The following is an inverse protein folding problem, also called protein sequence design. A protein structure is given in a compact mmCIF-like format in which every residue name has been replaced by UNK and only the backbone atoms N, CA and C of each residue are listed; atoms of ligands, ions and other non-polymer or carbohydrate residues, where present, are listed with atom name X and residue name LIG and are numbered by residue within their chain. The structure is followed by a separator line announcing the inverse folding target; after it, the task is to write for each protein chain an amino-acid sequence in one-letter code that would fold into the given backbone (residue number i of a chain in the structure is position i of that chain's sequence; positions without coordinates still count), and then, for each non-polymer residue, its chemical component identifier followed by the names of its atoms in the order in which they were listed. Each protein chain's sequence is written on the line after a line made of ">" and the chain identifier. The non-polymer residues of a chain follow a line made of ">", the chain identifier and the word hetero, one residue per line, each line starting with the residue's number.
data_IF_815437242569
#
_entry.id   IF_815437242569
#
_cell.length_a   1.000
_cell.length_b   1.000
_cell.length_c   1.000
_cell.angle_alpha   90.00
_cell.angle_beta   90.00
_cell.angle_gamma   90.00
#
_symmetry.space_group_name_H-M   'P 1'
#
loop_
_entity.id
_entity.type
_entity.pdbx_description
1 polymer ?
#
# COMPACT_ATOMS: atom_id res chain seq x y z
N UNK A 1 -9.27 -5.27 -11.79
CA UNK A 1 -8.73 -6.41 -11.50
C UNK A 1 -8.85 -6.01 -9.55
N UNK A 2 -8.55 -6.69 -8.78
CA UNK A 2 -8.64 -6.33 -7.64
C UNK A 2 -7.02 -6.54 -7.33
N UNK A 3 -6.54 -5.52 -6.44
CA UNK A 3 -5.17 -5.54 -6.14
C UNK A 3 -5.24 -5.37 -4.33
N UNK A 4 -4.32 -6.10 -4.08
CA UNK A 4 -3.44 -6.06 -2.65
C UNK A 4 -2.56 -4.83 -2.30
N UNK A 5 -2.57 -4.18 -1.61
CA UNK A 5 -1.53 -2.91 -1.24
C UNK A 5 -0.82 -3.52 0.39
N UNK A 6 0.01 -4.05 0.41
CA UNK A 6 0.58 -4.29 1.64
C UNK A 6 1.96 -3.14 1.79
N UNK A 7 1.15 -2.62 2.79
CA UNK A 7 2.16 -1.28 3.50
C UNK A 7 2.70 -1.93 5.03
N UNK A 8 4.36 -2.22 4.98
CA UNK A 8 4.92 -2.51 6.08
C UNK A 8 5.86 -0.99 6.63
N UNK A 9 5.05 -0.41 7.44
CA UNK A 9 5.93 1.09 8.34
C UNK A 9 7.16 0.30 9.09
N UNK A 10 8.00 1.06 9.00
CA UNK A 10 9.62 0.79 10.16
C UNK A 10 9.21 1.41 11.46
N UNK A 11 9.75 0.38 12.48
CA UNK A 11 9.79 0.46 13.56
C UNK A 11 10.55 1.84 14.15
N UNK A 12 11.68 2.06 12.97
CA UNK A 12 12.52 2.65 13.39
C UNK A 12 12.99 3.66 12.31
N UNK A 13 13.28 5.13 12.18
CA UNK A 13 12.97 6.09 10.95
C UNK A 13 11.62 6.05 10.07
N UNK A 14 11.00 6.75 9.73
CA UNK A 14 9.72 7.20 9.23
C UNK A 14 9.14 6.47 8.01
N UNK A 15 10.10 5.99 7.76
CA UNK A 15 10.06 4.81 6.49
C UNK A 15 8.90 3.50 6.15
N UNK A 16 8.58 3.06 5.25
CA UNK A 16 7.41 2.20 4.74
C UNK A 16 7.94 1.43 3.72
N UNK A 17 7.73 0.36 3.54
CA UNK A 17 7.42 -0.47 2.24
C UNK A 17 6.21 -1.24 1.94
N UNK A 18 6.25 -0.93 0.41
CA UNK A 18 5.06 -1.40 -0.43
C UNK A 18 5.83 -2.61 -0.80
N UNK A 19 4.34 -3.39 -0.91
CA UNK A 19 4.53 -4.63 -1.78
C UNK A 19 2.94 -4.92 -2.55
N UNK A 20 2.96 -4.82 -3.53
CA UNK A 20 1.90 -4.82 -4.26
C UNK A 20 1.53 -6.35 -4.72
N UNK A 21 0.71 -6.82 -4.70
CA UNK A 21 -0.04 -8.14 -4.98
C UNK A 21 -1.19 -8.16 -6.32
N UNK A 22 -1.46 -9.12 -6.97
CA UNK A 22 -2.22 -9.50 -7.91
C UNK A 22 -3.55 -10.05 -6.99
N UNK A 23 -4.89 -9.76 -6.75
CA UNK A 23 -5.88 -10.22 -5.77
C UNK A 23 -6.34 -11.58 -6.19
N UNK A 24 -6.13 -12.17 -7.71
CA UNK A 24 -6.68 -12.88 -7.92
C UNK A 24 -5.68 -14.27 -7.53
N UNK A 25 -4.18 -14.30 -7.85
CA UNK A 25 -3.16 -15.35 -7.52
C UNK A 25 -2.28 -14.99 -6.54
N UNK A 26 -2.50 -14.13 -5.85
CA UNK A 26 -1.57 -13.48 -4.79
C UNK A 26 0.29 -13.44 -5.67
N UNK A 27 0.10 -13.34 -6.80
CA UNK A 27 1.61 -12.75 -7.27
C UNK A 27 2.17 -11.24 -6.78
N UNK A 28 3.43 -11.30 -6.61
CA UNK A 28 3.84 -10.22 -6.33
C UNK A 28 4.08 -9.58 -7.67
N UNK A 29 3.63 -8.33 -7.73
CA UNK A 29 3.80 -7.44 -8.94
C UNK A 29 4.61 -6.12 -9.02
N UNK A 30 4.76 -6.06 -7.99
CA UNK A 30 5.85 -4.72 -7.18
C UNK A 30 6.17 -4.88 -5.85
N UNK A 31 7.53 -4.45 -5.38
CA UNK A 31 8.12 -4.35 -4.38
C UNK A 31 8.91 -2.90 -3.89
N UNK A 32 8.26 -1.73 -3.29
CA UNK A 32 9.40 -0.73 -2.80
C UNK A 32 10.05 -0.28 -1.76
N UNK A 33 10.95 0.66 -1.28
CA UNK A 33 10.58 0.89 0.09
C UNK A 33 10.70 2.28 -0.10
N UNK A 34 10.09 3.06 1.02
CA UNK A 34 10.30 4.59 0.67
C UNK A 34 10.79 4.95 2.02
N UNK A 35 11.89 6.46 2.04
CA UNK A 35 12.11 6.92 3.48
C UNK A 35 11.07 7.62 4.44
N UNK A 36 10.25 7.74 3.48
CA UNK A 36 8.85 8.82 4.32
C UNK A 36 7.53 8.26 3.63
N UNK A 37 6.39 8.61 4.45
CA UNK A 37 5.08 8.26 4.09
C UNK A 37 4.81 9.12 3.07
N UNK A 38 4.94 10.37 2.88
CA UNK A 38 4.74 11.19 1.80
C UNK A 38 5.21 10.84 0.01
N UNK A 39 6.04 10.23 -0.09
CA UNK A 39 6.58 9.74 -0.98
C UNK A 39 5.99 8.27 -1.36
N UNK A 40 5.93 7.51 -0.37
CA UNK A 40 4.83 6.43 -0.77
C UNK A 40 3.20 6.67 -0.75
N UNK A 41 2.63 7.80 -0.51
CA UNK A 41 1.49 8.01 -0.60
C UNK A 41 1.58 8.66 -2.07
N UNK A 42 2.50 9.30 -2.33
CA UNK A 42 2.50 9.85 -4.44
C UNK A 42 2.37 8.60 -5.04
N UNK A 43 3.40 7.55 -4.75
CA UNK A 43 3.39 6.40 -5.45
C UNK A 43 2.33 5.81 -5.29
N UNK A 44 1.78 5.25 -4.40
CA UNK A 44 0.03 4.55 -4.15
C UNK A 44 -0.96 5.20 -5.20
N UNK A 45 -1.14 6.49 -5.10
CA UNK A 45 -1.43 7.63 -6.59
C UNK A 45 -1.16 7.00 -7.87
N UNK A 46 -0.27 7.10 -7.91
CA UNK A 46 0.69 6.42 -9.21
C UNK A 46 0.25 5.11 -10.14
N UNK A 47 0.06 4.81 -8.64
CA UNK A 47 -0.57 2.60 -9.02
C UNK A 47 -1.63 2.91 -9.52
N UNK A 48 -2.62 3.39 -9.30
CA UNK A 48 -3.82 3.60 -9.28
C UNK A 48 -4.08 3.79 -10.84
N UNK A 49 -3.50 4.63 -11.02
CA UNK A 49 -3.38 5.02 -12.59
C UNK A 49 -2.72 3.66 -13.38
N UNK A 50 -1.31 3.67 -12.99
CA UNK A 50 -1.00 2.46 -13.39
C UNK A 50 -1.56 0.82 -13.84
N UNK A 51 -2.06 0.69 -12.95
CA UNK A 51 -2.98 -0.48 -12.97
C UNK A 51 -4.44 -0.66 -13.38
N UNK A 52 -5.27 0.48 -13.73
CA UNK A 52 -6.34 1.20 -13.90
C UNK A 52 -7.19 0.37 -13.10
N UNK A 53 -6.83 0.69 -11.64
CA UNK A 53 -7.58 0.23 -10.36
C UNK A 53 -8.31 0.67 -9.63
N UNK A 54 -9.71 1.47 -9.31
CA UNK A 54 -10.13 1.79 -8.91
C UNK A 54 -10.19 1.81 -7.50
N UNK A 55 -9.46 1.66 -7.02
CA UNK A 55 -8.80 0.67 -5.35
C UNK A 55 -8.79 -0.50 -4.86
N UNK A 56 -8.51 -1.30 -3.88
CA UNK A 56 -8.12 -2.53 -3.49
C UNK A 56 -8.37 -3.05 -2.42
N UNK A 57 -7.58 -4.19 -1.84
CA UNK A 57 -7.47 -4.23 -0.27
C UNK A 57 -5.71 -3.43 0.44
N UNK A 58 -6.34 -2.45 1.12
CA UNK A 58 -4.89 -1.82 1.81
C UNK A 58 -4.71 -2.56 2.99
N UNK A 59 -3.36 -3.40 3.56
CA UNK A 59 -2.95 -3.62 4.30
C UNK A 59 -1.89 -2.61 5.05
N UNK A 60 -2.02 -2.35 6.26
CA UNK A 60 -0.90 -1.07 6.94
C UNK A 60 -0.48 -2.31 8.05
N UNK A 61 1.02 -2.78 8.22
CA UNK A 61 1.55 -3.32 9.38
C UNK A 61 2.30 -1.64 9.96
N UNK A 62 2.15 -1.19 11.19
CA UNK A 62 2.58 -0.83 11.83
C UNK A 62 3.30 -1.20 13.32
N UNK A 63 4.39 -1.26 12.55
CA UNK A 63 5.96 -2.17 13.37
C UNK A 63 5.71 -1.07 15.11
N UNK A 64 6.03 -0.11 14.79
CA UNK A 64 6.13 0.95 16.21
C UNK A 64 4.73 0.80 17.02
N UNK A 65 3.33 0.65 16.64
CA UNK A 65 2.66 0.09 16.87
C UNK A 65 1.83 -1.08 17.15
N UNK A 66 2.50 -2.14 16.61
CA UNK A 66 2.80 -3.65 16.71
C UNK A 66 0.92 -3.65 16.08
N UNK A 67 0.25 -3.05 15.12
CA UNK A 67 -1.00 -2.89 14.60
C UNK A 67 -1.19 -3.52 13.39
N UNK A 68 -2.08 -3.75 12.91
CA UNK A 68 -2.18 -3.88 11.58
C UNK A 68 -3.61 -3.73 11.53
N UNK A 69 -4.16 -3.14 10.21
CA UNK A 69 -5.00 -2.16 9.72
C UNK A 69 -5.52 -2.22 8.47
N UNK A 70 -6.76 -3.18 7.83
CA UNK A 70 -7.17 -3.78 6.71
C UNK A 70 -8.37 -2.46 6.40
N UNK A 71 -8.21 -1.91 5.05
CA UNK A 71 -9.16 -1.46 4.51
C UNK A 71 -9.43 -1.51 3.23
N UNK A 72 -10.69 -1.46 3.29
CA UNK A 72 -11.07 -1.36 1.22
C UNK A 72 -11.11 -0.01 0.47
N UNK A 73 -10.23 0.45 0.12
CA UNK A 73 -10.17 1.53 -1.02
C UNK A 73 -10.89 1.27 -2.39
N UNK A 74 -11.82 2.21 -2.33
CA UNK A 74 -13.52 2.16 -3.32
C UNK A 74 -12.73 2.59 -4.46
N UNK A 75 -11.75 3.95 -4.60
CA UNK A 75 -11.55 4.76 -5.25
C UNK A 75 -9.90 5.31 -5.42
N UNK A 76 -9.55 5.75 -6.40
CA UNK A 76 -8.12 6.14 -6.35
C UNK A 76 -7.91 6.69 -5.33
N UNK A 77 -8.60 7.54 -4.66
CA UNK A 77 -8.03 8.64 -3.39
C UNK A 77 -8.64 8.21 -2.51
N UNK A 78 -9.16 6.90 -2.20
CA UNK A 78 -8.65 6.06 -1.23
C UNK A 78 -7.59 5.24 -0.62
N UNK A 79 -6.70 5.31 -1.70
CA UNK A 79 -5.22 4.55 -1.78
C UNK A 79 -4.43 5.72 -1.07
N UNK A 80 -4.82 5.54 0.53
CA UNK A 80 -4.10 6.66 1.19
C UNK A 80 -3.55 5.73 2.44
N UNK A 81 -2.40 5.60 3.24
CA UNK A 81 -2.00 5.70 4.74
C UNK A 81 -1.48 6.63 5.59
N UNK A 82 -2.28 6.69 6.51
CA UNK A 82 -1.75 7.84 7.75
C UNK A 82 -0.76 7.47 8.69
#
# INVERSE_FOLDING_TARGET
>A
MRHIFKVTKSAEGGGASLELYDGSNLALLESESFSDLYTLNFHLQTLATKYKTAGGLVIVHDKAKNSVELSLAKDENSLFVS
#
